data_IF_896719660643
#
_entry.id   IF_896719660643
#
_cell.length_a   1.000
_cell.length_b   1.000
_cell.length_c   1.000
_cell.angle_alpha   90.00
_cell.angle_beta   90.00
_cell.angle_gamma   90.00
#
_symmetry.space_group_name_H-M   'P 1'
#
loop_
_entity.id
_entity.type
_entity.pdbx_description
1 polymer ?
#
# COMPACT_ATOMS: atom_id res chain seq x y z
N UNK A 1 48.75 15.78 -3.14
CA UNK A 1 47.77 15.30 -4.19
C UNK A 1 47.05 14.03 -3.35
N UNK A 2 46.59 14.21 -2.68
CA UNK A 2 45.24 13.15 -1.98
C UNK A 2 43.58 13.27 -2.42
N UNK A 3 43.07 12.31 -2.86
CA UNK A 3 42.05 12.64 -3.56
C UNK A 3 40.90 12.98 -2.88
N UNK A 4 40.22 13.80 -2.95
CA UNK A 4 38.41 13.95 -2.00
C UNK A 4 38.16 13.18 -2.60
N UNK A 5 37.36 12.07 -1.96
CA UNK A 5 36.11 11.38 -2.25
C UNK A 5 35.52 12.06 -1.59
N UNK A 6 34.56 12.70 -2.39
CA UNK A 6 32.92 13.42 -1.67
C UNK A 6 31.90 11.99 -2.11
N UNK A 7 32.06 11.64 -0.80
CA UNK A 7 30.81 10.88 -0.48
C UNK A 7 29.64 11.51 -0.13
N UNK A 8 29.12 11.26 -1.29
CA UNK A 8 27.43 11.78 -1.63
C UNK A 8 26.46 11.68 -0.70
N UNK A 9 26.10 12.64 0.03
CA UNK A 9 25.33 12.51 0.74
C UNK A 9 23.89 12.07 -0.20
N UNK A 10 23.80 10.93 -0.08
CA UNK A 10 22.23 10.54 -0.49
C UNK A 10 21.10 10.81 0.81
N UNK A 11 20.57 12.11 0.63
CA UNK A 11 19.71 12.42 1.44
C UNK A 11 18.61 10.99 1.57
N UNK A 12 18.73 10.53 2.47
CA UNK A 12 17.52 9.60 3.10
C UNK A 12 15.45 10.28 2.67
N UNK A 13 15.09 9.20 1.77
CA UNK A 13 13.91 9.24 1.63
C UNK A 13 13.07 9.31 2.86
N UNK A 14 11.64 10.12 2.96
CA UNK A 14 10.72 9.54 3.85
C UNK A 14 9.57 9.27 2.96
N UNK A 15 9.47 8.33 3.70
CA UNK A 15 7.73 7.58 3.02
C UNK A 15 6.81 7.33 4.22
N UNK A 16 5.45 7.92 3.33
CA UNK A 16 4.50 7.20 4.14
C UNK A 16 3.56 6.42 3.71
N UNK A 17 3.26 5.67 4.33
CA UNK A 17 2.27 4.44 3.98
C UNK A 17 1.13 4.23 4.30
N UNK A 18 -0.19 4.21 3.83
CA UNK A 18 -1.14 4.45 4.30
C UNK A 18 -1.78 3.26 3.87
N UNK A 19 -2.48 2.25 4.86
CA UNK A 19 -3.20 1.08 4.55
C UNK A 19 -4.82 1.33 4.40
N UNK A 20 -5.99 0.45 4.62
CA UNK A 20 -7.07 0.63 5.12
C UNK A 20 -7.29 0.24 6.32
N UNK A 21 -6.60 0.99 6.99
CA UNK A 21 -6.39 0.03 9.01
C UNK A 21 -5.66 1.38 9.70
N UNK A 22 -4.54 1.60 9.00
CA UNK A 22 -3.40 2.43 9.79
C UNK A 22 -2.67 3.08 8.66
N UNK A 23 -2.25 4.01 9.28
CA UNK A 23 -0.86 5.09 8.68
C UNK A 23 0.18 5.05 9.17
N UNK A 24 1.19 4.29 8.37
CA UNK A 24 3.06 3.91 8.70
C UNK A 24 3.58 5.12 8.50
N UNK A 25 3.89 6.03 9.34
CA UNK A 25 4.49 7.41 9.50
C UNK A 25 5.88 7.17 9.17
N UNK A 26 6.21 7.82 8.73
CA UNK A 26 8.10 7.76 8.83
C UNK A 26 9.20 6.96 8.50
N UNK A 27 8.00 6.25 7.53
CA UNK A 27 9.29 4.82 7.40
C UNK A 27 10.61 6.00 6.56
N UNK A 28 11.93 5.44 6.72
CA UNK A 28 13.08 6.19 6.11
C UNK A 28 13.92 5.17 5.20
N UNK A 29 13.88 5.37 4.06
CA UNK A 29 14.84 4.35 3.29
C UNK A 29 16.12 4.89 2.33
N UNK A 30 16.94 4.31 2.24
CA UNK A 30 17.54 4.49 1.51
C UNK A 30 17.26 5.20 -0.14
N UNK A 31 18.52 5.87 -0.77
CA UNK A 31 17.55 7.33 -2.12
C UNK A 31 18.25 5.77 -3.14
N UNK A 32 18.83 4.48 -2.88
CA UNK A 32 18.45 3.66 -3.95
C UNK A 32 17.50 2.23 -3.40
N UNK A 33 17.15 2.49 -2.53
CA UNK A 33 15.36 1.21 -1.99
C UNK A 33 14.68 1.03 -3.86
N UNK A 34 14.93 0.03 -3.52
CA UNK A 34 13.72 -0.65 -4.64
C UNK A 34 12.22 -0.68 -4.26
N UNK A 35 11.47 -0.67 -5.28
CA UNK A 35 9.80 -0.81 -5.01
C UNK A 35 9.68 -2.05 -4.12
N UNK A 36 10.22 -3.42 -4.47
CA UNK A 36 10.10 -4.72 -3.33
C UNK A 36 10.91 -4.38 -2.18
N UNK A 37 11.78 -3.73 -1.78
CA UNK A 37 12.66 -4.11 -0.41
C UNK A 37 11.60 -2.50 0.34
N UNK A 38 11.23 -1.82 -0.24
CA UNK A 38 9.94 -0.86 0.73
C UNK A 38 8.47 -1.82 1.18
N UNK A 39 8.14 -2.29 0.29
CA UNK A 39 6.68 -3.09 -0.13
C UNK A 39 7.05 -4.51 0.79
N UNK A 40 8.17 -4.92 1.08
CA UNK A 40 8.84 -5.84 2.16
C UNK A 40 8.56 -5.59 3.59
N UNK A 41 9.56 -4.18 3.94
CA UNK A 41 9.40 -3.59 5.10
C UNK A 41 8.30 -3.62 5.67
N UNK A 42 6.81 -2.99 4.39
CA UNK A 42 5.69 -2.25 4.93
C UNK A 42 4.79 -3.86 5.64
N UNK A 43 5.20 -5.25 4.92
CA UNK A 43 4.47 -6.07 5.02
C UNK A 43 5.31 -6.47 6.10
N UNK A 44 6.39 -6.35 6.62
CA UNK A 44 6.75 -6.91 7.80
C UNK A 44 6.40 -6.03 9.10
N UNK A 45 6.19 -4.84 8.62
CA UNK A 45 5.60 -4.01 10.00
C UNK A 45 4.26 -4.67 10.18
N UNK A 46 3.59 -4.58 9.50
CA UNK A 46 1.98 -5.18 9.47
C UNK A 46 1.57 -6.60 9.85
N UNK A 47 2.43 -7.65 9.68
CA UNK A 47 2.74 -9.14 10.26
C UNK A 47 2.12 -9.72 8.87
N UNK A 48 2.38 -9.06 7.93
CA UNK A 48 1.56 -9.51 6.29
C UNK A 48 2.18 -10.57 5.72
N UNK A 49 2.74 -12.07 5.50
CA UNK A 49 2.98 -12.94 4.97
C UNK A 49 2.19 -13.28 3.50
N UNK A 50 0.52 -13.34 3.69
CA UNK A 50 0.22 -13.75 2.07
C UNK A 50 0.23 -12.27 1.35
N UNK A 51 1.81 -11.67 0.79
CA UNK A 51 2.09 -10.41 0.15
C UNK A 51 1.50 -10.48 -1.79
N UNK A 52 1.35 -11.72 -2.37
CA UNK A 52 1.08 -11.90 -3.29
C UNK A 52 -0.51 -11.03 -4.15
N UNK A 53 -1.01 -10.84 -2.83
CA UNK A 53 -2.11 -10.40 -3.24
C UNK A 53 -2.18 -8.60 -3.46
N UNK A 54 -0.63 -7.95 -2.35
CA UNK A 54 -1.10 -6.82 -2.58
C UNK A 54 -0.30 -5.83 -3.48
N UNK A 55 0.13 -4.55 -3.35
CA UNK A 55 0.79 -3.54 -3.99
C UNK A 55 0.63 -2.31 -3.26
N UNK A 56 2.05 -1.22 -3.89
CA UNK A 56 1.74 0.02 -3.38
C UNK A 56 1.25 0.69 -4.60
N UNK A 57 0.52 1.33 -4.47
CA UNK A 57 -0.29 2.26 -5.48
C UNK A 57 0.36 3.84 -4.44
N UNK A 58 0.15 5.27 -6.11
CA UNK A 58 0.45 6.35 -5.42
C UNK A 58 -0.18 7.23 -6.55
N UNK A 59 -0.30 8.18 -6.61
CA UNK A 59 -0.90 9.13 -7.38
C UNK A 59 -0.60 9.79 -8.41
N UNK A 60 -0.11 9.40 -9.32
CA UNK A 60 0.90 10.76 -10.38
C UNK A 60 0.39 12.19 -10.57
N UNK A 61 1.77 12.91 -11.12
CA UNK A 61 1.57 14.26 -11.10
C UNK A 61 -0.05 14.60 -12.04
N UNK A 62 -0.37 13.44 -13.13
CA UNK A 62 -1.65 14.06 -13.67
C UNK A 62 -2.70 13.02 -12.92
N UNK A 63 -2.86 12.64 -12.03
CA UNK A 63 -3.95 12.62 -11.09
C UNK A 63 -4.44 10.62 -11.13
N UNK A 64 -3.85 10.28 -11.64
CA UNK A 64 -4.14 9.10 -12.10
C UNK A 64 -3.24 8.08 -10.82
N UNK A 65 -4.52 7.02 -10.51
CA UNK A 65 -3.20 5.91 -10.00
C UNK A 65 -2.48 5.25 -10.67
N UNK A 66 -1.53 4.96 -10.01
CA UNK A 66 -0.30 3.87 -10.37
C UNK A 66 0.35 3.13 -9.45
N UNK A 67 0.85 1.51 -10.00
CA UNK A 67 1.23 0.94 -9.04
C UNK A 67 2.75 1.17 -9.03
N UNK A 68 3.09 1.38 -8.24
CA UNK A 68 4.76 0.99 -8.04
C UNK A 68 5.31 0.01 -8.14
N UNK A 69 6.20 0.17 -9.34
CA UNK A 69 7.24 -1.50 -9.89
C UNK A 69 8.33 -1.58 -8.37
N UNK A 70 8.13 -3.08 -8.51
CA UNK A 70 8.76 -3.70 -7.39
C UNK A 70 10.35 -3.86 -7.98
N UNK A 71 10.53 -4.05 -8.82
CA UNK A 71 11.59 -3.94 -9.09
C UNK A 71 12.52 -3.27 -9.61
N UNK A 72 12.06 -1.65 -9.56
CA UNK A 72 12.83 -1.00 -9.86
C UNK A 72 13.01 0.49 -8.87
N UNK A 73 13.91 1.13 -8.61
CA UNK A 73 14.43 2.38 -7.36
C UNK A 73 13.33 2.88 -7.35
N UNK A 74 12.60 3.36 -6.04
CA UNK A 74 11.70 4.20 -6.16
C UNK A 74 11.84 5.42 -6.74
N UNK A 75 13.24 5.85 -6.40
CA UNK A 75 13.49 7.69 -7.25
C UNK A 75 13.41 7.64 -8.28
N UNK A 76 13.60 6.25 -9.35
CA UNK A 76 13.72 6.44 -10.81
C UNK A 76 12.10 6.07 -11.36
N UNK A 77 10.86 6.12 -10.69
CA UNK A 77 9.37 5.87 -10.98
C UNK A 77 8.49 7.22 -10.85
N UNK A 78 9.26 8.34 -10.83
CA UNK A 78 8.81 9.61 -10.90
C UNK A 78 7.44 10.04 -10.02
N UNK A 79 7.48 9.14 -8.88
CA UNK A 79 6.76 8.97 -7.34
C UNK A 79 6.92 10.80 -7.29
N UNK A 80 5.93 11.60 -6.94
CA UNK A 80 5.26 12.97 -6.27
C UNK A 80 5.07 12.89 -5.01
N UNK A 81 6.69 14.04 -4.89
CA UNK A 81 6.78 14.16 -3.67
C UNK A 81 5.66 15.33 -3.23
N UNK A 82 5.29 14.93 -1.41
CA UNK A 82 4.75 16.09 -0.78
C UNK A 82 5.23 17.40 -0.66
N UNK A 83 4.80 18.56 0.25
CA UNK A 83 5.31 19.56 0.43
C UNK A 83 6.13 19.54 1.42
N UNK A 84 6.29 18.70 2.34
CA UNK A 84 7.31 18.16 3.05
C UNK A 84 8.55 17.27 2.89
N UNK A 85 8.75 16.87 1.15
CA UNK A 85 9.57 16.46 0.72
C UNK A 85 8.84 14.87 0.54
N UNK A 86 8.29 14.08 1.36
CA UNK A 86 7.63 12.81 1.37
C UNK A 86 6.69 11.81 0.62
N UNK A 87 7.16 11.04 0.49
CA UNK A 87 5.94 10.29 -0.68
C UNK A 87 5.61 9.62 0.06
N UNK A 88 3.90 9.76 -0.33
CA UNK A 88 3.11 9.10 0.24
C UNK A 88 2.16 8.17 -0.92
N UNK A 89 2.07 6.74 -0.11
CA UNK A 89 2.09 5.65 -0.98
C UNK A 89 0.87 5.08 -0.04
N UNK A 90 -0.50 3.91 -0.85
CA UNK A 90 -1.62 3.61 -0.35
C UNK A 90 -1.06 2.04 -0.27
N UNK A 91 -0.96 1.61 0.43
CA UNK A 91 -0.90 -0.24 0.81
C UNK A 91 -2.41 -0.84 -0.14
N UNK A 92 -2.64 -1.25 -0.85
CA UNK A 92 -3.94 -1.98 -1.48
C UNK A 92 -4.14 -3.44 -1.54
N UNK A 93 -5.13 -3.99 -1.64
CA UNK A 93 -5.38 -4.83 -2.64
C UNK A 93 -5.17 -4.93 -4.21
N UNK A 94 -4.77 -6.20 -4.88
CA UNK A 94 -3.99 -5.47 -6.23
C UNK A 94 -4.92 -6.77 -6.83
N UNK A 95 -4.94 -8.10 -6.56
CA UNK A 95 -5.06 -9.52 -6.86
C UNK A 95 -6.19 -9.87 -5.58
N UNK A 96 -7.38 -10.57 -6.21
CA UNK A 96 -8.47 -11.23 -5.75
C UNK A 96 -8.21 -12.46 -6.08
N UNK A 97 -8.80 -13.20 -4.59
CA UNK A 97 -8.78 -14.45 -4.96
C UNK A 97 -9.70 -15.15 -5.58
N UNK A 98 -9.72 -16.20 -6.15
CA UNK A 98 -10.80 -16.91 -6.35
C UNK A 98 -11.89 -17.34 -5.44
N UNK A 99 -11.21 -17.94 -4.33
CA UNK A 99 -12.41 -18.66 -3.15
C UNK A 99 -11.51 -17.71 -1.88
N UNK A 100 -12.10 -16.77 -1.14
CA UNK A 100 -11.85 -16.22 -0.05
C UNK A 100 -11.56 -17.00 1.13
N UNK A 101 -12.61 -18.36 0.93
CA UNK A 101 -12.56 -19.25 2.50
C UNK A 101 -11.30 -20.14 2.48
N UNK A 102 -11.13 -20.39 1.30
CA UNK A 102 -9.32 -21.34 1.52
C UNK A 102 -8.37 -20.58 0.88
N UNK A 103 -8.55 -19.63 0.09
CA UNK A 103 -6.95 -18.70 -0.13
C UNK A 103 -6.07 -17.85 1.08
N UNK A 104 -7.45 -16.94 1.61
CA UNK A 104 -7.11 -16.19 2.71
C UNK A 104 -6.83 -16.53 3.74
N UNK A 105 -5.76 -17.10 4.29
CA UNK A 105 -5.42 -17.57 5.56
C UNK A 105 -5.03 -16.72 7.34
N UNK A 106 -4.56 -15.96 6.64
CA UNK A 106 -4.32 -14.55 7.72
C UNK A 106 -5.43 -13.45 8.17
N UNK A 107 -5.43 -13.21 9.43
CA UNK A 107 -7.00 -12.52 9.84
C UNK A 107 -6.66 -11.44 9.53
N UNK A 108 -5.12 -10.57 9.49
CA UNK A 108 -5.06 -9.53 8.62
C UNK A 108 -5.21 -9.28 7.29
N UNK A 109 -4.77 -10.35 6.73
CA UNK A 109 -5.22 -10.31 5.38
C UNK A 109 -6.53 -10.05 4.88
N UNK A 110 -7.48 -10.71 5.43
CA UNK A 110 -8.97 -10.81 5.98
C UNK A 110 -9.48 -9.82 5.83
N UNK A 111 -9.07 -8.83 7.18
CA UNK A 111 -9.46 -7.46 7.82
C UNK A 111 -8.69 -6.50 6.79
N UNK A 112 -7.92 -6.64 6.04
CA UNK A 112 -7.48 -5.55 4.83
C UNK A 112 -8.31 -5.88 3.31
N UNK A 113 -8.73 -7.18 3.00
CA UNK A 113 -9.53 -7.04 2.08
C UNK A 113 -10.86 -7.05 2.24
N UNK A 114 -11.81 -6.81 3.68
CA UNK A 114 -13.16 -6.61 3.90
C UNK A 114 -12.82 -5.23 4.17
N UNK A 115 -11.91 -4.48 4.64
CA UNK A 115 -12.15 -3.06 4.33
C UNK A 115 -11.62 -2.22 2.92
N UNK A 116 -11.23 -2.68 2.20
CA UNK A 116 -10.78 -2.54 0.83
C UNK A 116 -12.27 -2.36 0.47
N UNK A 117 -12.72 -3.95 0.11
CA UNK A 117 -14.14 -4.12 -0.72
C UNK A 117 -15.67 -3.06 0.49
N UNK A 118 -15.29 -2.78 1.11
CA UNK A 118 -16.31 -2.07 2.13
C UNK A 118 -16.21 -0.77 1.49
N UNK A 119 -14.97 -0.36 1.30
CA UNK A 119 -14.92 1.24 0.94
C UNK A 119 -15.35 1.28 -0.65
N UNK A 120 -15.27 0.37 -1.40
CA UNK A 120 -15.54 0.21 -2.43
C UNK A 120 -16.65 0.58 -2.65
N UNK A 121 -17.66 0.07 -1.92
CA UNK A 121 -19.06 -0.39 -2.15
C UNK A 121 -19.63 1.10 -1.75
N UNK A 122 -19.23 1.08 -0.64
CA UNK A 122 -19.76 2.71 0.16
C UNK A 122 -19.39 3.88 -0.98
N UNK A 123 -18.12 3.72 -1.59
CA UNK A 123 -18.07 5.23 -2.72
C UNK A 123 -18.46 4.59 -3.92
N UNK A 124 -19.24 3.50 -4.01
CA UNK A 124 -19.97 3.29 -5.10
C UNK A 124 -19.62 2.84 -6.77
N UNK A 125 -17.85 2.57 -6.11
CA UNK A 125 -17.21 1.98 -7.26
C UNK A 125 -17.21 0.89 -7.45
N UNK A 126 -17.95 0.14 -6.63
CA UNK A 126 -18.31 -1.32 -6.54
C UNK A 126 -20.03 -1.98 -6.42
N UNK A 127 -20.69 -1.15 -7.62
CA UNK A 127 -21.86 -2.09 -7.32
C UNK A 127 -22.37 -3.40 -6.75
N UNK A 128 -23.20 -3.00 -5.31
CA UNK A 128 -24.25 -3.80 -4.73
C UNK A 128 -25.58 -3.45 -4.86
N UNK A 129 -26.46 -4.82 -4.94
CA UNK A 129 -27.67 -4.79 -4.75
C UNK A 129 -28.13 -3.82 -3.45
N UNK A 130 -28.95 -3.41 -3.08
CA UNK A 130 -29.76 -3.25 -1.31
C UNK A 130 -29.66 -4.09 -0.50
N UNK A 131 -30.48 -5.67 -1.00
CA UNK A 131 -30.56 -6.18 -0.40
C UNK A 131 -29.38 -6.86 0.00
N UNK A 132 -28.44 -6.98 -0.65
CA UNK A 132 -26.86 -7.33 -0.37
C UNK A 132 -25.99 -6.50 0.64
N UNK A 133 -26.60 -5.15 0.27
CA UNK A 133 -25.96 -4.21 0.64
C UNK A 133 -26.09 -4.22 2.62
N UNK A 134 -27.70 -4.16 2.82
CA UNK A 134 -28.04 -4.87 4.09
C UNK A 134 -27.51 -5.93 4.69
N UNK A 135 -27.12 -7.13 4.08
CA UNK A 135 -26.53 -7.87 4.45
C UNK A 135 -25.08 -7.73 5.32
N UNK A 136 -24.22 -7.05 3.73
CA UNK A 136 -23.36 -6.85 4.42
C UNK A 136 -23.41 -5.93 5.78
N UNK A 137 -23.68 -4.91 5.55
CA UNK A 137 -24.06 -4.28 6.49
C UNK A 137 -23.88 -5.05 7.79
N UNK A 138 -25.04 -5.96 7.82
CA UNK A 138 -25.07 -6.77 9.18
C UNK A 138 -24.33 -7.79 9.72
N UNK A 139 -23.20 -8.13 8.40
CA UNK A 139 -21.87 -8.70 9.16
C UNK A 139 -20.62 -7.86 9.39
N UNK A 140 -20.74 -6.70 8.96
CA UNK A 140 -19.89 -5.30 9.29
C UNK A 140 -19.89 -4.94 10.53
N UNK A 141 -21.08 -5.18 11.04
CA UNK A 141 -21.58 -4.52 12.40
C UNK A 141 -20.88 -5.64 13.24
N UNK A 142 -21.45 -7.10 13.26
CA UNK A 142 -20.85 -8.17 13.61
C UNK A 142 -19.74 -8.66 14.06
N UNK A 143 -18.48 -7.67 12.81
CA UNK A 143 -17.27 -7.85 12.98
C UNK A 143 -16.45 -7.01 13.94
N UNK A 144 -17.29 -6.23 14.83
CA UNK A 144 -16.90 -4.93 15.32
C UNK A 144 -16.93 -5.75 16.87
#
# INVERSE_FOLDING_TARGET
MGFFSSGGSGKYLHVKVSTMDADLEKITVEPDCTGRQLFDTVCRIIGLREIWFFGLQFVNKKGIPCWLQMDKKINKQEVPKQKDGSIHLIFLVKFYPEDVEEELIQDITRHLFFLQIKQSILSMQLYCSAEASVLLASYAVQAI
#
